data_IF_509195385135
#
_entry.id   IF_509195385135
#
_cell.length_a   1.000
_cell.length_b   1.000
_cell.length_c   1.000
_cell.angle_alpha   90.00
_cell.angle_beta   90.00
_cell.angle_gamma   90.00
#
_symmetry.space_group_name_H-M   'P 1'
#
loop_
_entity.id
_entity.type
_entity.pdbx_description
1 polymer ?
#
# COMPACT_ATOMS: atom_id res chain seq x y z
N UNK A 1 -30.98 -25.58 11.20
CA UNK A 1 -30.48 -25.10 9.99
C UNK A 1 -28.89 -25.69 10.53
N UNK A 2 -28.85 -26.24 8.81
CA UNK A 2 -27.58 -27.03 8.65
C UNK A 2 -26.73 -26.83 8.52
N UNK A 3 -25.28 -26.64 8.78
CA UNK A 3 -23.68 -26.75 8.70
C UNK A 3 -23.55 -25.74 7.18
N UNK A 4 -23.94 -26.52 6.38
CA UNK A 4 -23.94 -26.15 4.97
C UNK A 4 -24.73 -24.56 4.75
N UNK A 5 -25.97 -24.15 4.83
CA UNK A 5 -26.76 -23.15 5.39
C UNK A 5 -25.93 -21.90 5.88
N UNK A 6 -25.09 -21.96 7.02
CA UNK A 6 -24.44 -21.37 7.65
C UNK A 6 -22.97 -20.55 7.07
N UNK A 7 -22.39 -22.15 6.51
CA UNK A 7 -21.39 -21.76 5.36
C UNK A 7 -21.91 -20.86 3.98
N UNK A 8 -22.55 -21.04 3.63
CA UNK A 8 -23.08 -20.30 2.25
C UNK A 8 -23.27 -18.43 2.81
N UNK A 9 -23.98 -18.60 3.87
CA UNK A 9 -24.43 -17.34 4.35
C UNK A 9 -23.52 -16.81 5.04
N UNK A 10 -22.57 -17.22 5.37
CA UNK A 10 -20.91 -16.80 5.47
C UNK A 10 -20.31 -15.71 4.43
N UNK A 11 -19.90 -16.78 3.69
CA UNK A 11 -19.39 -16.71 2.51
C UNK A 11 -20.02 -15.91 1.64
N UNK A 12 -21.69 -15.60 1.50
CA UNK A 12 -22.05 -14.46 0.63
C UNK A 12 -21.86 -12.83 1.37
N UNK A 13 -21.99 -12.75 3.47
CA UNK A 13 -20.82 -11.67 3.74
C UNK A 13 -19.82 -11.60 3.38
N UNK A 14 -18.96 -11.86 3.35
CA UNK A 14 -17.74 -12.07 2.95
C UNK A 14 -17.73 -11.45 1.97
N UNK A 15 -17.82 -11.91 0.63
CA UNK A 15 -17.93 -11.37 -0.67
C UNK A 15 -19.17 -10.14 -0.84
N UNK A 16 -19.81 -9.72 0.02
CA UNK A 16 -20.40 -8.44 -0.02
C UNK A 16 -19.79 -7.68 0.75
N UNK A 17 -19.04 -8.02 1.70
CA UNK A 17 -18.40 -7.05 2.42
C UNK A 17 -16.79 -6.46 1.33
N UNK A 18 -16.09 -7.42 0.51
CA UNK A 18 -15.31 -7.18 -0.28
C UNK A 18 -15.88 -6.32 -1.87
N UNK A 19 -17.05 -6.76 -2.18
CA UNK A 19 -17.84 -5.86 -3.17
C UNK A 19 -17.56 -4.27 -2.43
N UNK A 20 -18.35 -4.07 -1.39
CA UNK A 20 -18.31 -2.64 -0.94
C UNK A 20 -16.94 -1.75 -0.97
N UNK A 21 -15.76 -2.38 -0.24
CA UNK A 21 -14.52 -2.41 0.07
C UNK A 21 -14.06 -1.88 -1.54
N UNK A 22 -14.30 -2.88 -2.61
CA UNK A 22 -13.66 -2.62 -3.58
C UNK A 22 -14.23 -0.86 -4.09
N UNK A 23 -15.74 -1.31 -3.87
CA UNK A 23 -16.50 0.18 -4.98
C UNK A 23 -15.92 2.02 -4.12
N UNK A 24 -16.26 1.40 -2.55
CA UNK A 24 -15.56 2.63 -1.95
C UNK A 24 -13.95 2.95 -2.22
N UNK A 25 -13.03 1.89 -2.54
CA UNK A 25 -11.96 2.57 -2.93
C UNK A 25 -11.55 2.92 -4.21
N UNK A 26 -12.54 2.73 -5.36
CA UNK A 26 -12.75 3.44 -6.48
C UNK A 26 -13.46 4.65 -6.20
N UNK A 27 -14.24 4.57 -5.72
CA UNK A 27 -14.90 6.29 -5.40
C UNK A 27 -14.06 7.44 -4.48
N UNK A 28 -13.39 6.71 -3.65
CA UNK A 28 -12.00 7.70 -2.79
C UNK A 28 -10.94 7.83 -3.88
N UNK A 29 -10.31 6.64 -4.45
CA UNK A 29 -9.80 7.19 -5.49
C UNK A 29 -9.91 8.43 -6.26
N UNK A 30 -11.09 8.23 -6.49
CA UNK A 30 -11.44 9.26 -7.74
C UNK A 30 -12.15 10.77 -6.86
N UNK A 31 -12.46 10.66 -5.85
CA UNK A 31 -13.24 11.63 -5.91
C UNK A 31 -12.42 12.49 -4.05
N UNK A 32 -11.74 11.44 -3.32
CA UNK A 32 -11.43 11.90 -2.17
C UNK A 32 -12.05 11.46 -1.42
N UNK A 33 -12.15 11.83 0.42
CA UNK A 33 -12.90 11.64 1.19
C UNK A 33 -14.07 12.50 1.00
N UNK A 34 -13.54 13.83 1.18
CA UNK A 34 -14.08 14.72 0.68
C UNK A 34 -15.52 14.61 -0.19
N UNK A 35 -15.10 14.70 -1.43
CA UNK A 35 -15.78 14.25 -2.50
C UNK A 35 -16.57 13.08 -2.93
N UNK A 36 -16.16 11.72 -1.87
CA UNK A 36 -17.24 10.70 -1.99
C UNK A 36 -18.60 10.70 -1.01
N UNK A 37 -19.57 9.74 -1.07
CA UNK A 37 -20.79 10.11 -0.57
C UNK A 37 -20.77 8.24 -0.13
N UNK A 38 -21.79 7.77 0.60
CA UNK A 38 -21.87 6.63 0.86
C UNK A 38 -23.24 6.25 -0.82
N UNK A 39 -24.22 7.39 -1.64
CA UNK A 39 -24.78 6.96 -2.47
C UNK A 39 -23.95 6.56 -3.81
N UNK A 40 -22.42 7.41 -3.58
CA UNK A 40 -21.66 7.07 -4.88
C UNK A 40 -21.28 5.21 -4.94
N UNK A 41 -21.11 5.24 -2.86
CA UNK A 41 -20.79 3.87 -2.92
C UNK A 41 -21.58 2.77 -3.35
N UNK A 42 -22.68 3.34 -3.18
CA UNK A 42 -23.82 1.96 -3.08
C UNK A 42 -24.57 2.02 -4.76
N UNK A 43 -24.10 2.84 -5.39
CA UNK A 43 -24.50 3.25 -6.85
C UNK A 43 -23.02 2.65 -7.57
N UNK A 44 -22.12 2.44 -7.04
CA UNK A 44 -21.37 1.84 -7.77
C UNK A 44 -21.15 -0.14 -7.56
N UNK A 45 -21.27 0.03 -6.36
CA UNK A 45 -21.74 -1.51 -5.87
C UNK A 45 -22.63 -1.89 -6.53
N UNK A 46 -23.86 -1.44 -6.88
CA UNK A 46 -24.95 -2.28 -6.98
C UNK A 46 -25.66 -2.76 -6.29
N UNK A 47 -25.22 -2.03 -4.92
CA UNK A 47 -26.30 -2.62 -3.48
C UNK A 47 -27.00 -1.77 -2.92
N UNK A 48 -28.15 -2.22 -2.01
CA UNK A 48 -28.69 -1.64 -0.89
C UNK A 48 -28.18 -1.41 -0.09
N UNK A 49 -28.72 0.06 0.30
CA UNK A 49 -27.94 0.94 1.64
C UNK A 49 -28.64 0.03 3.37
N UNK A 50 -28.95 -1.00 3.33
CA UNK A 50 -29.56 -2.18 3.83
C UNK A 50 -27.99 -3.07 4.26
N UNK A 51 -27.31 -3.60 2.64
CA UNK A 51 -26.93 -3.92 2.95
C UNK A 51 -25.02 -3.58 2.80
N UNK A 52 -25.14 -2.31 2.89
CA UNK A 52 -23.92 -1.55 3.21
C UNK A 52 -24.39 -1.92 4.61
N UNK A 53 -25.13 -0.96 5.19
CA UNK A 53 -25.23 -0.77 6.97
C UNK A 53 -24.72 -2.00 8.12
N UNK A 54 -25.42 -2.90 7.21
CA UNK A 54 -24.66 -4.64 7.72
C UNK A 54 -23.41 -4.19 7.74
N UNK A 55 -22.38 -3.94 6.92
CA UNK A 55 -20.92 -4.05 7.23
C UNK A 55 -20.35 -2.86 8.03
N UNK A 56 -20.76 -1.41 7.37
CA UNK A 56 -20.64 -0.37 7.46
C UNK A 56 -21.18 0.58 8.43
N UNK A 57 -21.12 1.25 9.80
CA UNK A 57 -21.55 2.12 10.11
C UNK A 57 -21.80 3.36 9.07
N UNK A 58 -20.17 3.77 8.07
CA UNK A 58 -21.32 4.87 6.96
C UNK A 58 -19.44 4.88 6.65
N UNK A 59 -19.50 6.48 5.74
CA UNK A 59 -18.25 6.41 5.00
C UNK A 59 -16.96 6.55 5.78
N UNK A 60 -17.12 7.00 7.12
CA UNK A 60 -16.00 7.09 7.75
C UNK A 60 -15.45 5.35 8.12
N UNK A 61 -16.06 4.42 8.57
CA UNK A 61 -15.84 3.68 8.61
C UNK A 61 -15.07 2.82 7.49
N UNK A 62 -15.63 3.16 6.63
CA UNK A 62 -15.57 2.61 4.83
C UNK A 62 -14.27 3.42 4.50
N UNK A 63 -13.56 4.78 4.68
CA UNK A 63 -12.59 4.86 4.48
C UNK A 63 -11.33 4.36 5.61
N UNK A 64 -11.76 4.44 7.23
CA UNK A 64 -11.10 3.62 7.60
C UNK A 64 -10.57 2.06 7.02
N UNK A 65 -11.72 1.31 6.83
CA UNK A 65 -11.52 -0.14 6.16
C UNK A 65 -10.73 0.01 5.10
N UNK A 66 -11.17 0.70 4.13
CA UNK A 66 -9.99 0.77 3.31
C UNK A 66 -8.45 1.41 3.19
N UNK A 67 -8.23 2.09 4.71
CA UNK A 67 -7.00 2.63 4.45
C UNK A 67 -6.49 1.42 5.27
N UNK A 68 -6.74 0.30 6.23
CA UNK A 68 -6.08 -0.54 6.58
C UNK A 68 -5.78 -1.82 5.66
N UNK A 69 -7.02 -2.00 4.63
CA UNK A 69 -7.12 -2.87 3.76
C UNK A 69 -6.31 -2.71 2.62
N UNK A 70 -5.39 -1.78 2.73
CA UNK A 70 -4.91 -1.29 1.57
C UNK A 70 -3.49 -2.46 0.86
N UNK A 71 -3.30 -2.95 1.57
CA UNK A 71 -2.08 -3.91 1.06
C UNK A 71 -2.72 -5.54 1.00
N UNK A 72 -3.92 -5.50 1.42
CA UNK A 72 -4.75 -6.71 0.96
C UNK A 72 -4.83 -7.42 -0.57
N UNK A 73 -3.68 -8.21 -0.63
CA UNK A 73 -4.01 -8.78 -2.10
C UNK A 73 -3.02 -8.64 -2.72
N UNK A 74 -1.85 -7.84 -2.77
CA UNK A 74 -0.77 -7.30 -2.54
C UNK A 74 0.12 -8.74 -2.65
N UNK A 75 0.55 -9.48 -3.82
CA UNK A 75 1.56 -10.57 -4.17
C UNK A 75 3.16 -10.02 -3.76
N UNK A 76 3.46 -10.07 -2.74
CA UNK A 76 5.46 -9.74 -2.33
C UNK A 76 6.11 -10.59 -3.72
N UNK A 77 6.66 -9.92 -3.79
CA UNK A 77 7.83 -9.98 -5.22
C UNK A 77 8.77 -11.53 -4.65
N UNK A 78 8.77 -12.35 -5.09
CA UNK A 78 9.26 -13.39 -5.03
C UNK A 78 10.76 -13.50 -4.96
N UNK A 79 11.75 -14.10 -4.35
CA UNK A 79 12.85 -13.82 -3.76
C UNK A 79 13.23 -14.32 -2.43
N UNK A 80 14.64 -14.17 -1.89
CA UNK A 80 15.07 -14.48 -0.77
C UNK A 80 15.41 -12.83 -0.10
N UNK A 81 14.70 -12.99 1.24
CA UNK A 81 14.49 -12.13 1.85
C UNK A 81 15.93 -11.00 2.29
N UNK A 82 15.90 -9.90 2.44
CA UNK A 82 17.04 -8.38 2.35
C UNK A 82 16.73 -7.62 1.60
N UNK A 83 18.15 -6.94 1.10
CA UNK A 83 17.75 -5.59 0.49
C UNK A 83 17.57 -5.83 -1.15
N UNK A 84 18.11 -6.84 -1.72
CA UNK A 84 17.24 -6.93 -3.18
C UNK A 84 15.99 -6.90 -3.00
N UNK A 85 15.20 -7.65 -2.11
CA UNK A 85 13.51 -8.15 -1.68
C UNK A 85 12.99 -6.81 -1.57
N UNK A 86 13.93 -5.83 -0.21
CA UNK A 86 13.18 -4.35 -0.07
C UNK A 86 12.86 -3.79 -1.28
N UNK A 87 13.79 -3.55 -2.31
CA UNK A 87 14.15 -3.00 -3.44
C UNK A 87 12.76 -2.94 -4.37
N UNK A 88 12.36 -4.77 -4.29
CA UNK A 88 11.78 -5.05 -5.46
C UNK A 88 10.13 -4.87 -4.39
N UNK A 89 9.83 -4.94 -3.27
CA UNK A 89 8.34 -4.58 -3.32
C UNK A 89 8.27 -3.03 -3.13
N UNK A 90 9.27 -2.52 -2.88
CA UNK A 90 9.25 -0.94 -3.52
C UNK A 90 9.13 -0.30 -5.23
N UNK A 91 9.40 -1.18 -6.04
CA UNK A 91 9.22 -0.93 -7.18
C UNK A 91 7.93 -1.90 -7.23
N UNK A 92 7.62 -2.99 -7.35
CA UNK A 92 6.56 -3.33 -6.93
C UNK A 92 5.32 -2.55 -6.68
N UNK A 93 5.45 -1.76 -5.47
CA UNK A 93 4.63 -1.04 -5.10
C UNK A 93 4.00 0.06 -5.82
N UNK A 94 5.33 0.48 -6.43
CA UNK A 94 5.56 1.52 -7.30
C UNK A 94 4.48 1.15 -8.89
N UNK A 95 4.54 -0.15 -9.16
CA UNK A 95 3.93 -0.73 -10.53
C UNK A 95 2.37 -0.54 -9.80
N UNK A 96 1.75 -1.54 -8.82
CA UNK A 96 0.75 -1.50 -8.36
C UNK A 96 -0.05 -0.08 -8.01
N UNK A 97 0.72 1.17 -7.87
CA UNK A 97 0.12 2.42 -7.65
C UNK A 97 -0.78 2.75 -8.95
N UNK A 98 -0.06 2.23 -9.72
CA UNK A 98 -0.72 2.55 -11.37
C UNK A 98 -2.28 2.11 -11.79
N UNK A 99 -2.16 1.18 -11.46
CA UNK A 99 -3.83 -0.31 -11.44
C UNK A 99 -4.37 -0.39 -10.55
N UNK A 100 -3.99 -0.29 -9.18
CA UNK A 100 -4.51 -1.05 -8.09
C UNK A 100 -5.53 0.37 -6.98
N UNK A 101 -7.02 0.26 -7.57
CA UNK A 101 -7.37 1.54 -6.49
C UNK A 101 -7.52 1.47 -5.19
N UNK A 102 -7.70 0.27 -4.86
CA UNK A 102 -7.69 -0.01 -3.25
C UNK A 102 -6.59 0.42 -2.45
N UNK A 103 -5.46 0.59 -3.41
CA UNK A 103 -3.91 0.76 -2.61
C UNK A 103 -3.63 2.12 -2.75
N UNK A 104 -4.44 2.93 -3.63
CA UNK A 104 -4.20 4.40 -4.51
C UNK A 104 -5.22 5.25 -3.03
N UNK A 105 -6.92 4.64 -3.36
CA UNK A 105 -7.45 5.12 -2.32
C UNK A 105 -6.54 4.79 -1.01
N UNK A 106 -6.04 4.13 -0.25
CA UNK A 106 -5.39 3.75 0.76
C UNK A 106 -4.41 4.63 1.41
N UNK A 107 -3.77 5.06 0.47
CA UNK A 107 -2.39 5.67 0.45
C UNK A 107 -2.64 7.37 0.45
N UNK A 108 -4.39 8.05 -0.04
CA UNK A 108 -4.94 8.87 -0.30
C UNK A 108 -5.41 9.50 1.16
N UNK A 109 -6.37 8.35 1.22
CA UNK A 109 -6.85 8.61 2.73
C UNK A 109 -5.65 8.58 4.02
N UNK A 110 -4.89 7.73 3.55
CA UNK A 110 -3.75 8.21 5.37
C UNK A 110 -3.31 9.55 5.21
N UNK A 111 -3.36 10.19 3.84
CA UNK A 111 -2.71 11.77 4.08
C UNK A 111 -4.54 12.52 4.50
N UNK A 112 -5.37 12.05 3.72
CA UNK A 112 -6.57 12.93 3.74
C UNK A 112 -7.46 12.56 5.25
N UNK A 113 -6.26 11.99 6.39
CA UNK A 113 -7.08 12.01 7.75
C UNK A 113 -7.70 12.60 8.83
N UNK A 114 -7.11 14.07 8.65
CA UNK A 114 -7.75 15.15 9.42
C UNK A 114 -9.25 15.72 8.92
N UNK A 115 -9.73 14.94 7.81
CA UNK A 115 -10.79 15.21 7.54
C UNK A 115 -12.14 14.61 7.67
N UNK A 116 -11.73 13.18 8.42
CA UNK A 116 -12.64 12.09 9.15
C UNK A 116 -12.41 11.50 10.48
N UNK A 117 -11.38 11.79 10.96
CA UNK A 117 -10.51 11.05 12.18
C UNK A 117 -9.94 11.70 12.77
N UNK A 118 -9.22 11.12 14.19
CA UNK A 118 -8.13 11.52 14.64
C UNK A 118 -6.86 10.82 13.87
N UNK A 119 -5.63 11.48 14.11
CA UNK A 119 -4.77 10.81 13.27
C UNK A 119 -4.11 9.45 14.02
N UNK A 120 -4.48 8.28 13.08
CA UNK A 120 -4.30 6.62 13.02
C UNK A 120 -2.56 6.71 11.81
N UNK A 121 -1.61 6.59 12.47
CA UNK A 121 -0.64 6.30 11.65
C UNK A 121 -0.53 4.31 11.69
N UNK A 122 -1.52 3.72 12.09
CA UNK A 122 -1.47 2.03 11.62
C UNK A 122 -0.74 1.78 10.42
N UNK A 123 -1.85 2.59 9.48
CA UNK A 123 -1.31 1.51 8.04
C UNK A 123 0.60 2.22 7.49
N UNK A 124 0.54 2.95 8.29
CA UNK A 124 2.30 3.55 8.18
C UNK A 124 3.04 2.97 8.70
N UNK A 125 2.40 2.02 10.09
CA UNK A 125 3.24 1.21 11.04
C UNK A 125 3.02 -0.19 10.38
N UNK A 126 2.14 -0.37 9.49
CA UNK A 126 2.10 -1.37 9.02
C UNK A 126 3.05 -1.88 8.09
N UNK A 127 3.76 -0.67 7.00
CA UNK A 127 4.79 -0.70 6.03
C UNK A 127 6.15 -0.88 6.73
N UNK A 128 5.81 0.52 8.06
CA UNK A 128 7.54 0.15 8.69
C UNK A 128 8.19 -1.37 9.28
N UNK A 129 6.92 -1.78 9.97
CA UNK A 129 7.16 -3.54 10.04
C UNK A 129 7.44 -4.21 8.75
N UNK A 130 6.73 -4.41 7.65
CA UNK A 130 7.34 -5.03 6.42
C UNK A 130 8.55 -4.73 6.24
N UNK A 131 8.96 -3.52 5.76
CA UNK A 131 10.31 -3.02 5.43
C UNK A 131 11.33 -3.43 6.51
N UNK A 132 10.81 -3.00 7.80
CA UNK A 132 11.96 -3.33 8.80
C UNK A 132 12.14 -4.90 8.71
N UNK A 133 11.30 -6.39 8.77
CA UNK A 133 11.53 -7.43 8.40
C UNK A 133 12.35 -7.69 7.24
N UNK A 134 12.48 -7.04 6.04
CA UNK A 134 13.64 -7.16 4.81
C UNK A 134 14.92 -6.58 5.59
N UNK A 135 15.21 -5.34 6.30
CA UNK A 135 16.34 -4.86 6.54
C UNK A 135 17.07 -5.96 7.53
N UNK A 136 15.93 -6.80 8.74
CA UNK A 136 16.54 -7.46 9.18
C UNK A 136 17.48 -8.83 8.88
N UNK A 137 16.92 -9.38 8.08
CA UNK A 137 16.98 -10.31 7.03
C UNK A 137 18.50 -9.82 6.62
N UNK A 138 18.32 -8.28 6.02
CA UNK A 138 19.66 -7.73 5.07
C UNK A 138 20.69 -7.54 5.82
N UNK A 139 20.57 -7.16 7.40
CA UNK A 139 21.77 -6.98 8.65
C UNK A 139 22.24 -8.66 9.03
N UNK A 140 20.94 -10.07 9.48
CA UNK A 140 21.57 -11.01 9.20
C UNK A 140 22.90 -11.15 8.02
N UNK A 141 22.18 -10.91 7.04
CA UNK A 141 23.17 -11.50 5.65
C UNK A 141 24.75 -10.88 5.52
N UNK A 142 24.67 -9.75 6.46
CA UNK A 142 25.83 -8.76 6.75
C UNK A 142 25.37 -8.02 5.19
N UNK A 143 24.59 -7.26 4.57
CA UNK A 143 24.94 -6.66 3.56
C UNK A 143 24.42 -4.79 3.86
N UNK A 144 24.07 -4.78 5.65
CA UNK A 144 23.60 -3.25 5.92
C UNK A 144 25.26 -3.05 6.36
N UNK A 145 25.65 -1.89 6.32
CA UNK A 145 26.62 -0.85 6.89
C UNK A 145 26.69 -1.47 8.20
N UNK A 146 27.75 -1.46 9.46
CA UNK A 146 27.24 -2.05 10.93
C UNK A 146 26.66 -1.24 11.41
N UNK A 147 26.61 0.18 11.51
CA UNK A 147 26.12 1.51 12.51
C UNK A 147 24.46 1.51 11.63
N UNK A 148 24.02 0.58 10.87
CA UNK A 148 22.62 0.91 10.44
C UNK A 148 21.59 0.95 11.37
N UNK A 149 20.93 1.48 11.99
CA UNK A 149 19.65 1.34 12.86
C UNK A 149 18.48 1.06 11.70
N UNK A 150 17.95 -0.74 12.14
CA UNK A 150 17.05 -0.62 10.96
C UNK A 150 15.79 -0.35 10.98
N UNK A 151 15.28 0.28 12.58
CA UNK A 151 14.00 0.55 13.03
C UNK A 151 14.08 2.04 12.21
N UNK A 152 14.65 2.49 12.29
CA UNK A 152 14.86 3.97 12.26
C UNK A 152 14.81 4.28 10.24
N UNK A 153 15.74 3.08 9.81
CA UNK A 153 15.93 2.78 8.19
C UNK A 153 14.81 2.52 8.07
N UNK A 154 14.00 1.73 8.66
CA UNK A 154 12.21 1.28 8.26
C UNK A 154 11.21 2.67 8.08
N UNK A 155 11.42 3.13 9.09
CA UNK A 155 11.13 4.64 8.93
C UNK A 155 11.16 5.82 7.84
N UNK A 156 12.22 5.83 8.27
CA UNK A 156 13.09 6.55 7.08
C UNK A 156 12.39 6.56 5.47
N UNK A 157 12.39 4.67 4.88
CA UNK A 157 11.97 4.14 3.89
C UNK A 157 10.62 4.99 3.37
N UNK A 158 9.84 4.05 4.33
CA UNK A 158 8.52 4.92 3.97
C UNK A 158 8.03 6.22 4.23
N UNK A 159 8.82 6.68 4.94
CA UNK A 159 8.69 8.48 4.89
C UNK A 159 9.09 8.83 3.25
N UNK A 160 10.19 8.20 2.95
CA UNK A 160 10.70 8.68 1.80
C UNK A 160 9.94 8.36 0.71
N UNK A 161 9.07 7.00 0.88
CA UNK A 161 7.96 6.32 -0.74
C UNK A 161 7.30 7.31 -0.12
N UNK A 162 6.29 7.69 1.08
CA UNK A 162 5.22 8.27 0.70
C UNK A 162 5.66 9.97 0.12
N UNK A 163 6.51 10.50 0.69
CA UNK A 163 6.75 11.73 0.00
C UNK A 163 7.11 11.48 -1.82
N UNK A 164 7.81 10.55 -1.86
CA UNK A 164 8.18 10.80 -3.33
C UNK A 164 7.01 10.33 -4.45
N UNK A 165 5.87 9.37 -4.07
CA UNK A 165 4.65 8.86 -4.26
C UNK A 165 3.61 10.05 -4.44
N UNK A 166 3.57 10.77 -3.61
CA UNK A 166 2.63 12.11 -3.46
C UNK A 166 3.55 12.88 -4.47
N UNK A 167 4.73 13.63 -4.61
CA UNK A 167 5.19 14.67 -4.99
C UNK A 167 4.62 13.82 -6.92
N UNK A 168 5.51 12.69 -6.71
CA UNK A 168 5.21 12.30 -8.17
C UNK A 168 3.70 12.07 -8.53
N UNK A 169 2.42 11.72 -8.35
CA UNK A 169 1.06 11.84 -8.35
C UNK A 169 0.88 13.12 -8.73
N UNK A 170 1.47 14.19 -8.08
CA UNK A 170 0.77 15.69 -8.03
C UNK A 170 1.54 16.37 -9.40
N UNK A 171 2.95 16.14 -9.43
CA UNK A 171 3.51 16.27 -10.75
C UNK A 171 3.37 15.61 -12.01
N UNK A 172 3.12 14.21 -12.53
CA UNK A 172 3.05 13.79 -13.63
C UNK A 172 1.96 12.18 -13.39
N UNK A 173 1.47 12.41 -12.32
CA UNK A 173 0.35 11.24 -12.21
C UNK A 173 1.01 9.63 -11.88
N UNK A 174 1.61 10.05 -10.86
CA UNK A 174 2.57 8.58 -11.01
C UNK A 174 3.33 8.38 -12.10
N UNK A 175 3.78 8.72 -13.24
CA UNK A 175 4.14 8.18 -14.43
C UNK A 175 5.04 8.09 -14.18
N UNK A 176 6.34 9.01 -13.64
CA UNK A 176 7.48 8.95 -13.31
C UNK A 176 8.35 8.16 -11.89
N UNK A 177 7.10 7.50 -11.32
CA UNK A 177 7.11 7.30 -9.74
C UNK A 177 8.09 6.01 -9.86
N UNK A 178 8.54 4.87 -10.82
CA UNK A 178 9.40 4.33 -10.88
C UNK A 178 10.35 4.69 -11.10
N UNK A 179 11.32 5.72 -11.75
CA UNK A 179 12.07 6.12 -12.11
C UNK A 179 12.57 7.15 -11.00
N UNK A 180 11.79 7.73 -10.32
CA UNK A 180 12.30 8.56 -8.95
C UNK A 180 12.80 7.45 -8.16
N UNK A 181 11.88 6.35 -7.61
CA UNK A 181 12.10 5.12 -6.84
C UNK A 181 13.81 4.77 -7.09
N UNK A 182 13.79 4.58 -7.98
CA UNK A 182 15.21 3.96 -8.47
C UNK A 182 16.44 4.86 -7.92
N UNK A 183 16.00 6.37 -8.50
CA UNK A 183 16.86 7.58 -7.92
C UNK A 183 16.97 7.28 -6.84
N UNK A 184 15.83 7.22 -5.23
CA UNK A 184 16.01 7.12 -4.28
C UNK A 184 16.75 6.29 -4.16
N UNK A 185 16.81 4.88 -4.17
CA UNK A 185 17.83 3.98 -3.94
C UNK A 185 19.27 3.79 -4.14
N UNK A 186 19.16 4.82 -5.31
CA UNK A 186 20.76 4.65 -5.80
C UNK A 186 21.57 5.98 -5.04
N UNK A 187 20.80 6.77 -4.36
CA UNK A 187 21.11 7.96 -3.19
C UNK A 187 21.36 7.25 -1.90
N UNK A 188 20.59 6.06 -1.85
CA UNK A 188 20.54 5.82 0.07
C UNK A 188 21.08 4.90 -0.10
N UNK A 189 21.73 3.49 -0.99
CA UNK A 189 22.60 3.05 -0.66
C UNK A 189 23.57 2.61 -0.48
N UNK A 190 24.63 3.82 -0.85
CA UNK A 190 25.84 4.27 -0.55
C UNK A 190 26.01 4.32 1.19
N UNK A 191 25.17 4.92 1.52
CA UNK A 191 25.01 5.28 2.64
C UNK A 191 24.09 4.46 4.21
N UNK A 192 23.98 3.11 3.52
CA UNK A 192 23.23 2.15 4.33
C UNK A 192 24.05 0.80 4.05
N UNK A 193 24.44 0.36 2.58
CA UNK A 193 24.73 -0.82 2.38
C UNK A 193 26.13 -1.39 2.00
N UNK A 194 26.90 -2.51 1.89
CA UNK A 194 28.03 -2.73 1.61
C UNK A 194 28.61 -3.04 0.84
N UNK A 195 29.71 -2.75 0.12
CA UNK A 195 30.22 -2.63 -1.21
C UNK A 195 29.88 -3.67 -1.49
N UNK A 196 30.01 -4.90 -1.15
CA UNK A 196 29.49 -6.34 -1.43
C UNK A 196 28.29 -6.55 -1.92
N UNK A 197 27.60 -6.08 -1.14
CA UNK A 197 25.81 -6.23 -1.33
C UNK A 197 25.57 -5.17 -2.51
N UNK A 198 25.70 -4.18 -2.56
CA UNK A 198 25.94 -3.28 -3.76
C UNK A 198 26.06 -3.27 -5.07
N UNK A 199 27.01 -4.21 -5.12
CA UNK A 199 27.56 -4.99 -6.59
C UNK A 199 26.56 -5.72 -7.21
N UNK A 200 26.16 -6.26 -6.18
CA UNK A 200 24.82 -7.19 -6.51
C UNK A 200 23.65 -7.25 -6.80
N UNK A 201 23.30 -5.99 -6.45
CA UNK A 201 22.11 -5.53 -6.26
C UNK A 201 21.13 -4.99 -7.70
N UNK A 202 20.42 -4.86 -7.87
CA UNK A 202 19.57 -4.74 -9.44
C UNK A 202 18.30 -4.17 -8.99
N UNK A 203 17.80 -2.84 -10.48
CA UNK A 203 16.69 -2.72 -10.29
C UNK A 203 15.98 -3.44 -11.66
N UNK A 204 15.20 -3.87 -11.20
CA UNK A 204 14.27 -4.77 -12.61
C UNK A 204 13.31 -4.37 -12.83
N UNK A 205 13.38 -3.86 -14.28
CA UNK A 205 12.07 -3.16 -15.38
C UNK A 205 10.87 -3.99 -15.15
N UNK A 206 10.60 -4.56 -14.61
CA UNK A 206 9.35 -5.54 -15.44
C UNK A 206 8.58 -4.88 -14.06
N UNK A 207 8.91 -3.84 -13.18
CA UNK A 207 8.12 -3.31 -12.66
C UNK A 207 7.28 -1.87 -13.25
N UNK A 208 8.02 -1.74 -13.84
CA UNK A 208 7.99 0.12 -14.73
C UNK A 208 6.54 -0.37 -15.97
N UNK A 209 5.71 0.01 -14.92
CA UNK A 209 4.43 0.02 -15.98
C UNK A 209 4.41 1.36 -16.93
N UNK A 210 5.29 2.57 -16.82
CA UNK A 210 5.36 3.99 -17.67
C UNK A 210 5.68 3.65 -18.90
N UNK A 211 5.53 2.44 -19.13
CA UNK A 211 6.03 2.51 -21.24
C UNK A 211 5.31 1.30 -21.34
N UNK A 212 3.96 1.19 -21.07
CA UNK A 212 2.85 0.09 -21.16
C UNK A 212 1.81 1.32 -22.44
#
# INVERSE_FOLDING_TARGET
MTKETVQSVHERAVATREKIIRAASEVFDEYGYSGASVSKILSRAGITPGALYFHFSGKQALAHAVMVEQGDGLESPPGDDGLQRLIDINLYLAGELQTNSLLRAGVRLAVEQGEFGAPDDTPYQYWVAQFAEQLLAAQEKGELLPDVDVHELAWTLVSSYSGTQLLSQISTGRSDLYQRLVSLWRYLLPGIATPAARSRLAFSSQWDRSVA
#
